data_IF_935689477101
#
_entry.id   IF_935689477101
#
_cell.length_a   1.000
_cell.length_b   1.000
_cell.length_c   1.000
_cell.angle_alpha   90.00
_cell.angle_beta   90.00
_cell.angle_gamma   90.00
#
_symmetry.space_group_name_H-M   'P 1'
#
loop_
_entity.id
_entity.type
_entity.pdbx_description
1 polymer ?
#
# COMPACT_ATOMS: atom_id res chain seq x y z
N UNK A 1 -52.41 -4.54 -34.74
CA UNK A 1 -53.07 -6.07 -34.41
C UNK A 1 -52.51 -6.64 -33.66
N UNK A 2 -53.13 -6.40 -32.61
CA UNK A 2 -53.22 -7.61 -31.36
C UNK A 2 -52.73 -8.92 -30.97
N UNK A 3 -52.14 -8.50 -29.46
CA UNK A 3 -52.65 -9.01 -28.96
C UNK A 3 -52.37 -11.01 -28.67
N UNK A 4 -52.02 -11.13 -27.56
CA UNK A 4 -52.13 -11.95 -26.27
C UNK A 4 -51.34 -12.40 -25.22
N UNK A 5 -50.84 -11.90 -23.93
CA UNK A 5 -51.38 -12.00 -22.63
C UNK A 5 -52.02 -13.63 -22.08
N UNK A 6 -51.01 -13.78 -21.64
CA UNK A 6 -51.25 -15.03 -20.51
C UNK A 6 -50.91 -15.38 -19.14
N UNK A 7 -51.16 -14.87 -18.09
CA UNK A 7 -51.27 -14.82 -16.84
C UNK A 7 -51.41 -16.59 -16.68
N UNK A 8 -51.09 -16.95 -15.18
CA UNK A 8 -51.50 -17.87 -14.48
C UNK A 8 -50.44 -18.35 -13.73
N UNK A 9 -50.17 -17.85 -12.34
CA UNK A 9 -50.98 -17.99 -10.96
C UNK A 9 -50.47 -19.25 -10.38
N UNK A 10 -49.94 -18.90 -9.08
CA UNK A 10 -49.66 -19.98 -7.67
C UNK A 10 -50.60 -20.85 -7.53
N UNK A 11 -50.57 -21.84 -6.15
CA UNK A 11 -49.92 -21.40 -5.16
C UNK A 11 -49.30 -22.90 -4.11
N UNK A 12 -48.83 -22.03 -3.11
CA UNK A 12 -48.66 -22.77 -2.00
C UNK A 12 -48.48 -24.55 -1.62
N UNK A 13 -47.50 -24.67 -0.83
CA UNK A 13 -47.98 -25.00 0.73
C UNK A 13 -46.89 -25.79 1.16
N UNK A 14 -47.07 -25.41 2.58
CA UNK A 14 -46.32 -25.63 4.12
C UNK A 14 -46.42 -27.22 4.28
N UNK A 15 -44.69 -27.55 5.00
CA UNK A 15 -45.25 -28.81 6.13
C UNK A 15 -44.32 -28.11 7.00
N UNK A 16 -44.63 -27.80 7.96
CA UNK A 16 -44.26 -27.98 9.39
C UNK A 16 -44.08 -29.34 10.12
N UNK A 17 -42.42 -29.94 10.85
CA UNK A 17 -42.66 -31.16 11.10
C UNK A 17 -41.46 -30.53 12.08
N UNK A 18 -42.33 -29.95 13.51
CA UNK A 18 -41.73 -30.27 14.41
C UNK A 18 -41.37 -31.73 15.09
N UNK A 19 -39.94 -32.16 15.84
CA UNK A 19 -39.74 -33.35 16.50
C UNK A 19 -39.64 -33.25 17.93
N UNK A 20 -40.31 -33.86 18.61
CA UNK A 20 -40.96 -33.76 19.92
C UNK A 20 -39.46 -33.84 20.73
N UNK A 21 -39.33 -33.64 21.94
CA UNK A 21 -38.29 -33.73 23.53
C UNK A 21 -39.09 -35.23 24.18
N UNK A 22 -37.93 -36.07 24.30
CA UNK A 22 -37.93 -36.49 25.48
C UNK A 22 -37.00 -36.85 26.26
N UNK A 23 -36.90 -36.52 27.25
CA UNK A 23 -35.75 -36.50 28.43
C UNK A 23 -35.73 -37.96 28.96
N UNK A 24 -34.97 -38.37 29.30
CA UNK A 24 -33.85 -38.97 30.39
C UNK A 24 -32.70 -39.84 29.99
N UNK A 25 -31.71 -39.33 30.86
CA UNK A 25 -30.85 -40.34 31.78
C UNK A 25 -30.04 -39.69 32.61
N UNK A 26 -29.87 -40.20 33.64
CA UNK A 26 -29.18 -39.60 34.77
C UNK A 26 -27.57 -39.70 34.68
N UNK A 27 -26.89 -38.24 35.12
CA UNK A 27 -25.66 -38.10 36.05
C UNK A 27 -24.62 -39.35 35.88
N UNK A 28 -23.37 -38.78 35.60
CA UNK A 28 -22.22 -38.91 35.83
C UNK A 28 -20.85 -38.09 35.43
N UNK A 29 -20.42 -37.68 36.80
CA UNK A 29 -19.45 -36.60 36.78
C UNK A 29 -18.00 -36.99 36.51
N UNK A 30 -17.39 -36.53 35.60
CA UNK A 30 -15.83 -36.68 35.46
C UNK A 30 -15.14 -35.30 36.06
N UNK A 31 -14.26 -35.64 36.45
CA UNK A 31 -13.06 -35.44 37.79
C UNK A 31 -12.90 -33.93 36.21
N UNK A 32 -12.08 -32.53 37.06
CA UNK A 32 -11.59 -31.99 36.49
C UNK A 32 -10.34 -32.56 36.41
N UNK A 33 -9.45 -32.52 34.72
CA UNK A 33 -8.16 -32.05 34.64
C UNK A 33 -8.26 -30.79 33.83
N UNK A 34 -7.23 -29.94 34.39
CA UNK A 34 -6.70 -29.26 34.10
C UNK A 34 -5.90 -28.78 32.82
N UNK A 35 -6.19 -28.59 32.10
CA UNK A 35 -5.83 -28.74 30.63
C UNK A 35 -5.02 -27.15 30.07
N UNK A 36 -4.15 -26.91 30.67
CA UNK A 36 -3.10 -25.27 30.68
C UNK A 36 -3.28 -25.16 29.07
N UNK A 37 -4.10 -24.44 28.65
CA UNK A 37 -4.54 -23.97 27.34
C UNK A 37 -4.37 -22.27 26.92
N UNK A 38 -3.48 -21.77 27.84
CA UNK A 38 -3.38 -20.11 27.77
C UNK A 38 -1.51 -19.83 27.40
N UNK A 39 -0.88 -20.86 26.89
CA UNK A 39 0.21 -20.47 27.05
C UNK A 39 0.94 -20.21 25.46
N UNK A 40 0.18 -20.92 24.68
CA UNK A 40 0.42 -20.96 22.93
C UNK A 40 -0.33 -19.24 22.54
N UNK A 41 -1.13 -18.70 22.54
CA UNK A 41 -1.63 -17.55 22.27
C UNK A 41 -0.52 -16.52 22.54
N UNK A 42 -0.10 -16.68 23.50
CA UNK A 42 0.41 -15.27 23.99
C UNK A 42 2.16 -15.01 23.49
N UNK A 43 2.85 -16.09 23.06
CA UNK A 43 4.04 -16.25 22.78
C UNK A 43 3.67 -15.83 20.74
N UNK A 44 2.91 -16.04 20.37
CA UNK A 44 2.41 -16.16 19.14
C UNK A 44 2.70 -14.33 18.93
N UNK A 45 1.75 -14.02 19.31
CA UNK A 45 1.40 -12.55 19.81
C UNK A 45 2.41 -11.55 19.66
N UNK A 46 3.23 -11.97 20.94
CA UNK A 46 4.55 -11.14 21.28
C UNK A 46 5.53 -11.15 20.25
N UNK A 47 5.53 -12.60 19.50
CA UNK A 47 6.66 -12.96 18.10
C UNK A 47 6.44 -11.73 17.16
N UNK A 48 4.92 -11.83 16.81
CA UNK A 48 4.55 -10.90 15.71
C UNK A 48 4.83 -9.75 15.58
N UNK A 49 4.40 -9.70 16.98
CA UNK A 49 4.92 -7.66 17.57
C UNK A 49 6.14 -7.37 16.61
N UNK A 50 7.09 -8.24 17.87
CA UNK A 50 8.53 -7.87 17.79
C UNK A 50 9.07 -8.03 16.28
N UNK A 51 8.53 -8.86 15.60
CA UNK A 51 8.80 -9.06 13.90
C UNK A 51 8.38 -7.10 13.58
N UNK A 52 6.97 -7.25 13.51
CA UNK A 52 6.72 -6.08 12.82
C UNK A 52 7.21 -4.89 13.65
N UNK A 53 7.54 -4.62 14.45
CA UNK A 53 8.40 -3.18 15.19
C UNK A 53 9.47 -2.93 14.57
N UNK A 54 10.26 -4.38 14.39
CA UNK A 54 11.85 -4.69 13.80
C UNK A 54 11.71 -4.13 11.91
N UNK A 55 10.65 -4.69 11.48
CA UNK A 55 10.25 -4.47 10.00
C UNK A 55 10.11 -2.96 9.92
N UNK A 56 9.39 -2.56 10.92
CA UNK A 56 9.13 -0.92 10.93
C UNK A 56 9.93 -0.14 10.81
N UNK A 57 10.90 -0.26 11.93
CA UNK A 57 12.35 0.33 11.94
C UNK A 57 13.00 0.45 10.67
N UNK A 58 13.28 -0.90 10.02
CA UNK A 58 14.19 -0.98 8.77
C UNK A 58 13.90 -0.11 7.80
N UNK A 59 12.34 -0.23 7.21
CA UNK A 59 11.50 0.65 6.43
C UNK A 59 11.40 2.27 6.81
N UNK A 60 11.37 2.44 7.79
CA UNK A 60 11.39 3.93 8.47
C UNK A 60 12.85 4.21 8.11
N UNK A 61 13.90 3.44 8.20
CA UNK A 61 15.30 3.96 8.40
C UNK A 61 15.60 4.62 7.06
N UNK A 62 15.40 3.97 6.00
CA UNK A 62 15.35 4.34 4.36
C UNK A 62 14.67 5.29 4.38
N UNK A 63 13.28 5.89 4.69
CA UNK A 63 12.53 7.33 4.54
C UNK A 63 13.54 8.58 5.29
N UNK A 64 14.36 8.18 6.80
CA UNK A 64 14.92 8.88 7.31
C UNK A 64 15.98 9.63 6.16
N UNK A 65 16.84 8.44 5.76
CA UNK A 65 17.89 8.56 4.53
C UNK A 65 17.25 9.32 2.96
N UNK A 66 16.05 9.39 3.26
CA UNK A 66 15.73 9.45 2.27
C UNK A 66 15.86 8.78 0.74
N UNK A 67 16.03 7.66 0.72
CA UNK A 67 16.06 6.37 0.05
C UNK A 67 15.19 5.05 -0.09
N UNK A 68 14.39 5.44 0.26
CA UNK A 68 13.00 4.52 0.12
C UNK A 68 12.65 4.43 -1.22
N UNK A 69 12.93 3.31 -1.82
CA UNK A 69 12.67 3.17 -2.77
C UNK A 69 11.19 1.94 -3.00
N UNK A 70 10.05 2.47 -3.16
CA UNK A 70 8.79 1.07 -3.30
C UNK A 70 8.57 0.95 -4.78
N UNK A 71 8.78 -0.39 -4.84
CA UNK A 71 8.33 -1.00 -6.55
C UNK A 71 6.69 -1.32 -6.26
N UNK A 72 5.58 -0.95 -7.17
CA UNK A 72 4.26 -1.08 -6.96
C UNK A 72 3.63 -2.03 -7.86
N UNK A 73 3.23 -3.35 -7.63
CA UNK A 73 2.71 -4.55 -8.60
C UNK A 73 1.47 -3.58 -9.00
N UNK A 74 0.86 -3.50 -8.25
CA UNK A 74 -0.73 -2.68 -8.79
C UNK A 74 -1.74 -3.24 -7.37
N UNK A 75 -2.75 -2.27 -7.31
CA UNK A 75 -3.76 -2.79 -6.38
C UNK A 75 -4.86 -3.89 -6.87
N UNK A 76 -4.61 -3.62 -8.10
CA UNK A 76 -5.57 -5.20 -8.68
C UNK A 76 -4.90 -6.08 -9.53
N UNK A 77 -3.48 -5.93 -9.45
CA UNK A 77 -2.95 -7.00 -10.05
C UNK A 77 -2.74 -8.78 -9.31
N UNK A 78 -3.71 -9.19 -9.44
CA UNK A 78 -4.08 -10.54 -9.23
C UNK A 78 -2.89 -11.88 -10.01
N UNK A 79 -2.17 -11.31 -11.07
CA UNK A 79 -1.63 -12.23 -12.00
C UNK A 79 -0.37 -12.62 -11.04
N UNK A 80 -0.14 -13.49 -10.11
CA UNK A 80 0.37 -14.40 -9.86
C UNK A 80 1.91 -14.62 -10.51
N UNK A 81 2.39 -14.61 -12.16
CA UNK A 81 3.53 -14.52 -12.89
C UNK A 81 3.62 -13.12 -12.80
N UNK A 82 3.06 -12.42 -13.32
CA UNK A 82 3.49 -11.07 -13.41
C UNK A 82 3.90 -10.01 -12.03
N UNK A 83 2.91 -10.57 -10.84
CA UNK A 83 3.70 -10.42 -9.13
C UNK A 83 4.80 -10.77 -9.38
N UNK A 84 5.13 -11.64 -9.13
CA UNK A 84 6.29 -12.62 -8.99
C UNK A 84 7.89 -11.70 -9.74
N UNK A 85 7.47 -11.56 -11.01
CA UNK A 85 8.12 -11.13 -12.02
C UNK A 85 8.39 -9.49 -11.40
N UNK A 86 7.62 -9.05 -10.79
CA UNK A 86 7.77 -7.66 -10.22
C UNK A 86 8.63 -7.44 -9.27
N UNK A 87 8.23 -8.32 -8.58
CA UNK A 87 8.74 -8.82 -7.18
C UNK A 87 10.06 -9.27 -7.34
N UNK A 88 10.57 -9.81 -7.65
CA UNK A 88 11.76 -10.62 -8.37
C UNK A 88 12.74 -9.04 -8.97
N UNK A 89 12.19 -8.27 -9.73
CA UNK A 89 12.70 -6.91 -10.41
C UNK A 89 13.20 -6.10 -8.90
N UNK A 90 12.29 -5.55 -8.24
CA UNK A 90 12.25 -4.94 -6.84
C UNK A 90 13.71 -5.38 -6.36
N UNK A 91 13.23 -7.00 -5.96
CA UNK A 91 14.46 -7.48 -4.71
C UNK A 91 15.71 -7.34 -5.74
N UNK A 92 16.02 -8.06 -7.23
CA UNK A 92 17.42 -7.59 -7.75
C UNK A 92 17.63 -6.57 -8.00
N UNK A 93 17.01 -5.26 -8.03
CA UNK A 93 17.36 -4.45 -8.60
C UNK A 93 17.38 -2.85 -7.83
N UNK A 94 17.20 -3.39 -6.62
CA UNK A 94 17.46 -2.81 -5.20
C UNK A 94 16.42 -1.82 -4.60
N UNK A 95 15.12 -2.17 -4.58
CA UNK A 95 14.21 -1.44 -4.03
C UNK A 95 14.45 -1.85 -2.42
N UNK A 96 13.65 -1.00 -1.29
CA UNK A 96 13.21 -1.24 -0.05
C UNK A 96 12.45 -2.10 0.29
N UNK A 97 11.69 -1.85 -0.49
CA UNK A 97 10.18 -2.69 -0.24
C UNK A 97 8.99 -2.88 -1.54
N UNK A 98 8.42 -3.58 -2.00
CA UNK A 98 7.71 -3.77 -2.25
C UNK A 98 5.97 -3.63 -2.22
N UNK A 99 5.22 -3.12 -2.76
CA UNK A 99 3.53 -2.83 -2.62
C UNK A 99 2.63 -3.87 -3.92
N UNK A 100 2.04 -4.88 -3.42
CA UNK A 100 1.04 -6.15 -4.08
C UNK A 100 -0.21 -5.37 -3.88
N UNK A 101 -1.31 -6.49 -4.25
CA UNK A 101 -2.83 -6.36 -4.16
C UNK A 101 -2.93 -6.91 -2.70
N UNK A 102 -3.69 -6.68 -1.96
CA UNK A 102 -4.33 -7.44 -0.83
C UNK A 102 -4.82 -8.42 -1.01
N UNK A 103 -4.34 -9.68 -1.45
CA UNK A 103 -4.12 -10.61 -1.23
C UNK A 103 -3.67 -11.85 -0.52
N UNK A 104 -4.05 -12.51 0.47
CA UNK A 104 -2.84 -13.52 1.43
C UNK A 104 -2.43 -14.35 0.56
N UNK A 105 -2.83 -15.10 -0.80
CA UNK A 105 -1.79 -15.93 -1.23
C UNK A 105 -1.28 -15.40 -2.33
N UNK A 106 -1.64 -14.23 -2.47
CA UNK A 106 -0.25 -13.58 -3.16
C UNK A 106 0.96 -13.28 -2.66
N UNK A 107 0.20 -12.59 -1.06
CA UNK A 107 1.12 -12.40 0.13
C UNK A 107 2.75 -14.19 0.15
N UNK A 108 1.96 -14.97 0.64
CA UNK A 108 2.78 -15.95 0.92
C UNK A 108 3.46 -16.48 -0.55
N UNK A 109 3.03 -15.76 -1.39
CA UNK A 109 3.83 -16.09 -3.40
C UNK A 109 5.15 -15.10 -2.87
N UNK A 110 4.73 -14.13 -2.16
CA UNK A 110 6.10 -12.96 -2.36
C UNK A 110 6.90 -13.41 -1.08
N UNK A 111 6.54 -13.31 -0.36
CA UNK A 111 7.14 -14.10 1.51
C UNK A 111 8.36 -15.51 0.42
N UNK A 112 8.08 -16.38 -0.33
CA UNK A 112 8.72 -17.13 -0.46
C UNK A 112 9.68 -16.52 -1.69
N UNK A 113 9.60 -15.56 -2.47
CA UNK A 113 10.43 -14.91 -3.52
C UNK A 113 11.65 -13.96 -3.02
N UNK A 114 11.19 -12.99 -1.64
CA UNK A 114 12.16 -11.86 -1.48
C UNK A 114 11.99 -11.95 0.11
N UNK A 115 13.12 -11.26 0.50
CA UNK A 115 13.16 -10.73 2.20
C UNK A 115 12.58 -9.88 2.14
N UNK A 116 12.30 -8.65 1.36
CA UNK A 116 11.65 -7.28 1.48
C UNK A 116 10.47 -7.04 1.69
N UNK A 117 10.45 -6.08 2.93
CA UNK A 117 9.37 -5.84 3.62
C UNK A 117 7.81 -5.52 2.15
N UNK A 118 6.69 -6.02 2.55
CA UNK A 118 5.82 -6.48 1.84
C UNK A 118 4.58 -5.00 2.51
N UNK A 119 4.33 -4.22 1.60
CA UNK A 119 3.14 -3.67 1.87
C UNK A 119 2.05 -4.05 1.06
N UNK A 120 1.03 -4.09 0.97
CA UNK A 120 -0.60 -4.28 1.04
C UNK A 120 -1.31 -3.56 0.53
N UNK A 121 -2.06 -2.97 -0.71
CA UNK A 121 -2.91 -1.66 -0.89
C UNK A 121 -4.09 -2.14 -0.65
N UNK A 122 -5.06 -1.17 -0.61
CA UNK A 122 -6.46 -1.74 -0.32
C UNK A 122 -7.21 -0.75 -0.11
N UNK A 123 -8.81 -0.60 -0.58
CA UNK A 123 -9.41 0.87 0.18
C UNK A 123 -10.80 -0.20 1.23
N UNK A 124 -10.29 -1.14 1.70
CA UNK A 124 -11.34 -1.80 2.62
C UNK A 124 -10.22 -2.49 3.94
N UNK A 125 -10.19 -1.62 5.26
CA UNK A 125 -9.36 -2.18 6.19
C UNK A 125 -9.97 -3.47 6.69
N UNK A 126 -10.69 -3.87 6.02
CA UNK A 126 -11.15 -5.36 6.86
C UNK A 126 -10.22 -6.46 6.13
N UNK A 127 -10.07 -6.21 4.74
CA UNK A 127 -9.13 -7.23 4.07
C UNK A 127 -7.60 -6.98 4.82
N UNK A 128 -6.96 -6.17 5.48
CA UNK A 128 -5.62 -6.10 5.53
C UNK A 128 -5.05 -6.95 6.65
N UNK A 129 -6.03 -7.43 7.66
CA UNK A 129 -5.92 -9.03 9.16
C UNK A 129 -5.24 -9.97 7.91
N UNK A 130 -6.00 -10.51 7.49
CA UNK A 130 -5.59 -11.69 6.50
C UNK A 130 -4.63 -11.43 6.00
N UNK A 131 -3.89 -10.50 5.19
CA UNK A 131 -2.82 -10.58 4.27
C UNK A 131 -1.78 -10.26 5.65
N UNK A 132 -1.78 -9.47 6.55
CA UNK A 132 -0.91 -9.38 7.51
C UNK A 132 -0.07 -10.61 8.42
N UNK A 133 -1.30 -11.43 8.58
CA UNK A 133 -1.34 -12.50 9.29
C UNK A 133 -0.45 -13.46 8.11
N UNK A 134 -1.19 -13.59 6.49
CA UNK A 134 -0.10 -14.22 5.81
C UNK A 134 1.74 -13.84 5.48
N UNK A 135 1.91 -12.22 6.11
CA UNK A 135 3.30 -11.91 6.39
C UNK A 135 3.74 -10.98 5.22
N UNK A 136 2.68 -10.21 5.10
CA UNK A 136 2.30 -8.27 5.43
C UNK A 136 3.06 -7.78 6.10
N UNK A 137 4.06 -6.99 5.89
CA UNK A 137 4.79 -5.92 7.09
C UNK A 137 4.36 -4.50 7.13
N UNK A 138 3.27 -4.35 6.06
CA UNK A 138 3.20 -2.90 5.70
C UNK A 138 1.59 -2.79 5.35
N UNK A 139 0.58 -1.77 5.79
CA UNK A 139 -0.09 -2.02 4.64
C UNK A 139 -0.95 -0.34 4.15
N UNK A 140 -1.20 -0.05 3.03
CA UNK A 140 -1.61 1.33 2.35
C UNK A 140 -2.90 1.49 2.15
N UNK A 141 -3.55 2.49 2.35
CA UNK A 141 -4.86 2.56 1.91
C UNK A 141 -4.43 3.69 0.80
N UNK A 142 -4.91 3.27 -0.09
CA UNK A 142 -4.46 4.11 -1.65
C UNK A 142 -4.59 3.21 -3.35
N UNK A 143 -3.74 3.92 -3.51
CA UNK A 143 -3.90 3.54 -5.20
C UNK A 143 -5.12 3.94 -5.76
N UNK A 144 -5.78 5.09 -5.26
CA UNK A 144 -7.52 5.59 -5.88
C UNK A 144 -7.24 5.51 -7.55
N UNK A 145 -5.91 5.98 -8.11
CA UNK A 145 -5.93 5.84 -9.50
C UNK A 145 -6.82 4.59 -10.57
N UNK A 146 -6.72 3.56 -9.23
CA UNK A 146 -7.47 2.50 -10.16
C UNK A 146 -8.62 2.45 -10.24
N UNK A 147 -9.57 3.43 -9.56
CA UNK A 147 -10.89 3.55 -9.33
C UNK A 147 -11.52 4.51 -10.22
N UNK A 148 -10.99 5.62 -10.40
CA UNK A 148 -11.52 6.86 -11.22
C UNK A 148 -12.01 6.39 -12.69
N UNK A 149 -11.41 5.38 -13.29
CA UNK A 149 -12.41 4.91 -14.46
C UNK A 149 -13.85 4.37 -14.89
N UNK A 150 -13.56 3.75 -13.19
CA UNK A 150 -14.99 3.47 -12.93
C UNK A 150 -15.87 4.33 -12.42
N UNK A 151 -15.53 5.97 -12.59
CA UNK A 151 -15.80 6.90 -11.70
C UNK A 151 -16.12 7.25 -10.34
N UNK A 152 -15.37 6.34 -9.86
CA UNK A 152 -15.11 6.11 -8.10
C UNK A 152 -14.02 7.49 -7.74
N UNK A 153 -14.55 8.16 -6.81
CA UNK A 153 -13.81 9.51 -6.19
C UNK A 153 -13.56 9.01 -4.68
N UNK A 154 -12.82 9.45 -3.77
CA UNK A 154 -12.87 9.64 -2.43
C UNK A 154 -12.96 10.41 -1.56
N UNK A 155 -13.99 11.08 -1.21
CA UNK A 155 -13.52 12.26 0.11
C UNK A 155 -12.45 12.12 0.71
N UNK A 156 -11.95 13.14 1.26
CA UNK A 156 -10.94 13.19 2.16
C UNK A 156 -11.69 12.88 3.94
N UNK A 157 -13.19 12.71 4.06
CA UNK A 157 -13.89 12.34 5.11
C UNK A 157 -13.74 10.79 5.15
N UNK A 158 -14.21 10.24 4.13
CA UNK A 158 -13.94 8.95 3.92
C UNK A 158 -12.42 7.87 3.92
N UNK A 159 -11.31 8.85 3.22
CA UNK A 159 -9.89 8.77 3.83
C UNK A 159 -9.61 8.50 4.77
N UNK A 160 -10.13 9.30 5.77
CA UNK A 160 -9.63 9.85 7.30
C UNK A 160 -10.71 8.49 7.92
N UNK A 161 -11.36 7.94 7.21
CA UNK A 161 -12.50 7.30 8.19
C UNK A 161 -11.90 5.90 8.21
N UNK A 162 -11.18 5.42 6.93
CA UNK A 162 -10.81 4.50 6.48
C UNK A 162 -9.26 4.07 7.21
N UNK A 163 -8.60 4.83 7.28
CA UNK A 163 -7.24 5.70 7.95
C UNK A 163 -7.67 4.92 9.40
N UNK A 164 -8.57 5.46 10.42
CA UNK A 164 -9.24 5.58 11.44
C UNK A 164 -9.47 4.14 11.97
N UNK A 165 -10.21 2.94 10.94
CA UNK A 165 -10.78 1.74 11.18
C UNK A 165 -9.32 0.61 10.81
N UNK A 166 -8.43 0.92 10.37
CA UNK A 166 -7.22 0.15 9.08
C UNK A 166 -6.22 0.48 11.25
N UNK A 167 -6.55 1.80 11.54
CA UNK A 167 -5.49 1.51 12.67
C UNK A 167 -5.83 1.48 14.18
N UNK A 168 -7.63 1.02 13.85
CA UNK A 168 -7.79 0.41 15.26
C UNK A 168 -7.66 -0.96 14.80
N UNK A 169 -7.52 -1.72 13.46
CA UNK A 169 -7.74 -3.23 13.69
C UNK A 169 -5.64 -3.64 14.00
N UNK A 170 -4.89 -2.60 13.01
CA UNK A 170 -3.73 -3.13 13.40
C UNK A 170 -2.71 -1.82 13.77
N UNK A 171 -2.73 -1.65 15.00
CA UNK A 171 -2.62 -0.57 15.70
C UNK A 171 -0.72 -0.52 15.61
N UNK A 172 -0.11 -1.39 15.17
CA UNK A 172 1.44 -1.17 15.08
C UNK A 172 2.01 -1.94 13.66
N UNK A 173 0.93 -1.85 12.86
CA UNK A 173 1.66 -2.23 11.59
C UNK A 173 2.10 -0.84 11.09
N UNK A 174 3.13 -0.62 10.16
CA UNK A 174 3.29 0.13 9.41
C UNK A 174 1.97 0.59 8.42
N UNK A 175 1.51 2.20 8.54
CA UNK A 175 0.41 2.53 7.90
C UNK A 175 1.03 3.58 7.08
N UNK A 176 0.85 3.03 5.40
CA UNK A 176 0.54 4.32 4.62
C UNK A 176 -0.59 4.39 4.12
N UNK A 177 -0.85 6.43 3.69
CA UNK A 177 -2.00 6.59 3.50
C UNK A 177 -1.45 7.29 2.26
N UNK A 178 -2.36 7.03 0.92
CA UNK A 178 -2.27 8.16 -0.59
C UNK A 178 -3.41 8.95 -0.24
N UNK A 179 -2.79 10.51 -0.54
CA UNK A 179 -3.37 11.70 -0.66
C UNK A 179 -3.73 11.88 -2.15
N UNK A 180 -5.21 11.88 -2.61
CA UNK A 180 -5.94 11.56 -3.97
C UNK A 180 -5.41 13.06 -5.14
N UNK A 181 -4.84 12.82 -5.52
CA UNK A 181 -4.60 14.16 -6.97
C UNK A 181 -5.72 14.77 -7.32
N UNK A 182 -6.92 14.64 -6.91
CA UNK A 182 -8.63 14.82 -7.52
C UNK A 182 -8.55 16.53 -6.76
N UNK A 183 -7.26 16.45 -5.64
CA UNK A 183 -8.17 17.49 -4.63
C UNK A 183 -6.91 18.19 -4.85
N UNK A 184 -7.41 19.95 -4.83
CA UNK A 184 -6.21 20.76 -4.72
C UNK A 184 -5.04 20.83 -3.29
N UNK A 185 -3.86 21.55 -3.63
CA UNK A 185 -3.09 21.30 -3.33
C UNK A 185 -2.72 21.96 -1.77
N UNK A 186 -3.76 22.57 -1.19
CA UNK A 186 -4.19 23.21 0.00
C UNK A 186 -4.92 21.77 0.64
N UNK A 187 -6.28 21.46 -0.20
CA UNK A 187 -6.79 20.14 0.13
C UNK A 187 -6.14 19.08 0.77
N UNK A 188 -4.81 18.95 -0.13
CA UNK A 188 -4.17 17.64 0.11
C UNK A 188 -3.10 17.38 1.30
N UNK A 189 -2.59 19.13 1.59
CA UNK A 189 -1.81 19.29 2.25
C UNK A 189 -2.97 18.84 3.89
N UNK A 190 -3.86 19.42 3.81
CA UNK A 190 -4.95 19.68 4.93
C UNK A 190 -5.29 18.37 5.24
N UNK A 191 -5.17 17.55 4.53
CA UNK A 191 -5.98 15.90 4.64
C UNK A 191 -4.41 15.21 5.00
N UNK A 192 -3.58 15.72 4.73
CA UNK A 192 -2.37 14.66 5.10
C UNK A 192 -1.91 15.71 6.78
N UNK A 193 -2.56 16.19 7.42
CA UNK A 193 -1.93 16.58 8.58
C UNK A 193 -3.03 15.86 9.53
N UNK A 194 -4.38 15.97 8.69
CA UNK A 194 -4.93 15.15 9.54
C UNK A 194 -4.93 13.56 9.52
N UNK A 195 -4.55 13.48 8.63
CA UNK A 195 -3.62 11.67 8.54
C UNK A 195 -2.93 11.39 9.33
N UNK A 196 -1.90 12.30 9.58
CA UNK A 196 -0.54 12.29 10.52
C UNK A 196 -1.26 12.15 12.05
N UNK A 197 -2.47 13.06 12.18
CA UNK A 197 -2.93 13.11 13.56
C UNK A 197 -3.51 11.62 13.55
N UNK A 198 -4.47 11.16 12.44
CA UNK A 198 -4.84 9.88 12.94
C UNK A 198 -3.98 8.59 12.95
N UNK A 199 -2.63 8.95 12.86
CA UNK A 199 -1.43 7.85 12.59
C UNK A 199 -0.83 7.02 11.75
N UNK A 200 -1.55 7.76 10.45
CA UNK A 200 -0.66 7.24 9.36
C UNK A 200 0.83 7.69 9.80
N UNK A 201 1.73 6.37 9.15
CA UNK A 201 3.09 6.15 9.37
C UNK A 201 3.86 7.39 7.71
N UNK A 202 3.57 7.12 7.23
CA UNK A 202 3.50 7.39 5.54
C UNK A 202 2.67 8.11 4.82
N UNK A 203 2.68 9.44 4.46
CA UNK A 203 1.93 10.00 3.51
C UNK A 203 2.75 9.58 1.60
N UNK A 204 1.15 8.76 0.67
CA UNK A 204 1.87 8.90 -0.28
C UNK A 204 1.28 10.12 -1.46
N UNK A 205 1.82 10.62 -1.76
CA UNK A 205 1.33 11.51 -3.07
C UNK A 205 0.60 10.32 -4.58
N UNK A 206 -0.05 11.47 -5.24
CA UNK A 206 -0.47 10.83 -6.39
C UNK A 206 -0.45 12.01 -7.37
N UNK A 207 -0.18 11.60 -8.21
CA UNK A 207 -0.24 12.31 -9.58
C UNK A 207 -1.08 12.33 -10.67
N UNK A 208 -2.12 11.59 -10.80
CA UNK A 208 -2.91 11.32 -11.52
C UNK A 208 -2.56 10.81 -13.16
N UNK A 209 -3.38 10.12 -13.58
CA UNK A 209 -2.80 9.37 -14.69
C UNK A 209 -2.35 10.35 -16.07
N UNK A 210 -0.79 10.50 -16.31
CA UNK A 210 -0.65 11.83 -17.76
C UNK A 210 0.11 10.48 -18.37
N UNK A 211 -0.81 9.73 -19.23
CA UNK A 211 -0.67 8.49 -20.02
C UNK A 211 -0.05 9.09 -21.27
N UNK A 212 0.18 10.01 -21.81
CA UNK A 212 0.65 10.69 -23.19
C UNK A 212 0.72 12.27 -22.39
N UNK A 213 2.25 12.80 -22.34
CA UNK A 213 2.89 13.62 -21.89
C UNK A 213 2.97 14.52 -23.53
N UNK A 214 2.81 16.17 -23.58
CA UNK A 214 2.91 16.58 -24.25
C UNK A 214 4.06 16.64 -25.61
N UNK A 215 4.82 16.49 -24.23
CA UNK A 215 6.35 16.95 -24.93
C UNK A 215 6.91 15.80 -25.01
N UNK A 216 8.03 15.60 -26.08
CA UNK A 216 8.80 14.12 -26.07
C UNK A 216 10.34 14.18 -25.00
N UNK A 217 10.83 13.06 -24.83
CA UNK A 217 11.61 13.18 -24.40
C UNK A 217 11.98 13.60 -22.99
N UNK A 218 12.68 14.17 -21.95
CA UNK A 218 12.84 14.66 -21.04
C UNK A 218 12.20 15.63 -20.32
N UNK A 219 11.10 16.52 -21.26
CA UNK A 219 10.28 17.59 -21.03
C UNK A 219 8.71 17.10 -20.85
N UNK A 220 8.49 15.46 -21.58
CA UNK A 220 7.43 14.24 -21.26
C UNK A 220 7.95 13.86 -20.28
N UNK A 221 8.81 13.78 -19.46
CA UNK A 221 9.55 13.11 -18.47
C UNK A 221 8.80 14.02 -17.17
N UNK A 222 9.46 15.48 -17.34
CA UNK A 222 9.07 16.45 -16.03
C UNK A 222 7.36 16.26 -16.30
N UNK A 223 6.42 16.97 -17.83
CA UNK A 223 5.07 16.97 -17.90
C UNK A 223 4.46 15.74 -16.29
N UNK A 224 5.05 14.44 -16.68
CA UNK A 224 4.40 13.22 -16.25
C UNK A 224 4.67 13.62 -14.71
N UNK A 225 5.87 14.15 -14.20
CA UNK A 225 6.10 13.93 -12.93
C UNK A 225 5.55 15.32 -12.45
N UNK A 226 5.12 16.28 -12.72
CA UNK A 226 5.02 17.61 -11.87
C UNK A 226 4.25 17.85 -11.09
N UNK A 227 2.35 17.26 -11.35
CA UNK A 227 1.47 17.07 -10.61
C UNK A 227 2.13 16.57 -8.75
N UNK A 228 2.48 15.13 -8.82
CA UNK A 228 3.34 14.41 -7.67
C UNK A 228 4.46 15.50 -7.04
N UNK A 229 5.30 15.90 -8.15
CA UNK A 229 6.04 16.69 -7.36
C UNK A 229 5.87 18.27 -6.62
N UNK A 230 4.56 18.72 -7.34
CA UNK A 230 4.01 19.81 -6.66
C UNK A 230 3.06 19.43 -5.40
N UNK A 231 2.31 18.58 -5.45
CA UNK A 231 1.75 17.51 -4.34
C UNK A 231 3.21 17.28 -2.69
N UNK A 232 3.94 16.47 -3.33
CA UNK A 232 5.33 16.22 -2.42
C UNK A 232 5.98 17.67 -1.72
N UNK A 233 5.76 18.57 -2.47
CA UNK A 233 6.42 19.69 -2.03
C UNK A 233 5.88 20.56 -0.97
N UNK A 234 4.32 20.45 -1.47
CA UNK A 234 3.34 21.19 -0.82
C UNK A 234 3.18 20.05 1.08
N UNK A 235 3.11 18.77 0.40
CA UNK A 235 2.51 17.84 1.94
C UNK A 235 3.97 17.82 2.25
N UNK A 236 4.97 17.99 2.13
CA UNK A 236 6.29 17.94 2.88
C UNK A 236 6.33 18.65 3.96
N UNK A 237 5.89 19.84 3.38
CA UNK A 237 6.31 21.36 4.30
C UNK A 237 4.83 21.65 5.50
N UNK A 238 4.10 20.58 5.57
CA UNK A 238 2.85 20.21 6.33
C UNK A 238 2.66 19.42 7.65
N UNK A 239 3.53 18.15 7.17
CA UNK A 239 3.70 16.98 7.84
C UNK A 239 4.73 16.70 8.54
N UNK A 240 5.04 16.27 9.53
CA UNK A 240 6.29 15.59 9.83
C UNK A 240 7.10 14.32 10.00
N UNK A 241 5.51 13.41 9.50
CA UNK A 241 6.30 12.20 9.12
C UNK A 241 6.50 12.32 7.51
N UNK A 242 7.20 11.17 7.12
CA UNK A 242 7.66 10.75 5.56
C UNK A 242 6.85 10.88 4.40
N UNK A 243 6.94 11.24 3.49
CA UNK A 243 6.08 11.64 2.41
C UNK A 243 7.00 10.86 1.54
N UNK A 244 6.35 10.60 0.76
CA UNK A 244 6.63 9.34 -0.59
C UNK A 244 5.66 9.77 -1.69
N UNK A 245 7.01 10.44 -3.01
CA UNK A 245 6.51 10.86 -4.08
C UNK A 245 6.30 9.88 -4.97
N UNK A 246 4.90 9.73 -5.63
CA UNK A 246 4.74 8.41 -6.10
C UNK A 246 3.64 9.04 -7.64
N UNK A 247 3.63 8.26 -8.74
CA UNK A 247 2.66 8.28 -10.16
C UNK A 247 3.76 9.73 -10.86
N UNK A 248 4.05 8.79 -12.08
CA UNK A 248 4.80 9.27 -13.38
C UNK A 248 5.61 9.82 -12.94
N UNK A 249 6.93 8.90 -12.22
CA UNK A 249 8.60 9.42 -11.85
C UNK A 249 9.12 8.29 -12.90
N UNK A 250 10.14 9.11 -12.72
CA UNK A 250 11.68 7.85 -13.77
C UNK A 250 12.79 8.05 -13.11
N UNK A 251 13.72 7.88 -13.60
CA UNK A 251 14.92 7.41 -13.01
C UNK A 251 15.60 9.34 -13.30
N UNK A 252 15.26 9.74 -14.35
CA UNK A 252 15.04 11.31 -14.95
C UNK A 252 14.74 12.40 -12.94
N UNK A 253 13.64 12.14 -13.00
CA UNK A 253 12.62 12.77 -12.23
C UNK A 253 12.79 12.64 -10.67
N UNK A 254 13.64 11.34 -10.35
CA UNK A 254 13.48 10.60 -8.97
C UNK A 254 14.51 11.79 -8.05
N UNK A 255 15.61 12.68 -8.79
CA UNK A 255 16.36 13.64 -7.81
C UNK A 255 15.26 14.77 -7.36
N UNK A 256 14.19 14.94 -8.84
CA UNK A 256 13.00 16.01 -8.75
C UNK A 256 12.73 15.69 -7.47
N UNK A 257 12.44 14.99 -6.75
CA UNK A 257 11.27 14.27 -5.76
C UNK A 257 12.06 14.57 -4.77
N UNK A 258 13.06 14.19 -4.29
CA UNK A 258 13.88 14.32 -2.93
C UNK A 258 14.10 16.08 -3.03
N UNK A 259 14.19 16.63 -3.69
CA UNK A 259 14.41 18.10 -4.06
C UNK A 259 13.62 18.67 -3.41
N UNK A 260 12.04 17.86 -3.95
CA UNK A 260 10.76 18.58 -3.54
C UNK A 260 10.08 18.14 -1.97
N UNK A 261 11.26 17.43 -1.13
CA UNK A 261 11.23 17.26 0.14
C UNK A 261 10.40 15.85 0.16
N UNK A 262 10.21 14.80 -0.73
CA UNK A 262 10.38 13.31 -0.44
C UNK A 262 11.11 13.04 0.05
N UNK A 263 10.82 11.85 1.16
CA UNK A 263 11.82 11.05 1.81
C UNK A 263 11.80 9.50 1.10
N UNK A 264 11.09 9.53 0.13
CA UNK A 264 10.62 7.99 -0.96
C UNK A 264 10.55 8.78 -2.18
N UNK A 265 10.69 7.19 -2.79
CA UNK A 265 9.88 7.27 -3.82
C UNK A 265 8.84 6.05 -4.34
N UNK A 266 7.69 6.10 -5.21
CA UNK A 266 6.84 5.02 -5.21
C UNK A 266 7.00 4.84 -6.68
N UNK A 267 7.02 3.60 -7.56
CA UNK A 267 6.98 3.50 -8.71
C UNK A 267 6.34 1.92 -9.42
N UNK A 268 5.31 2.16 -10.04
CA UNK A 268 4.58 1.28 -10.54
C UNK A 268 5.23 0.95 -12.11
N UNK A 269 3.85 1.77 -13.33
CA UNK A 269 3.99 1.49 -14.35
C UNK A 269 5.02 1.54 -15.22
N UNK A 270 6.00 2.33 -14.72
CA UNK A 270 7.68 1.92 -15.64
C UNK A 270 8.22 1.04 -15.23
N UNK A 271 7.50 0.45 -14.67
CA UNK A 271 8.54 -0.92 -14.33
C UNK A 271 7.55 -1.57 -14.95
N UNK A 272 6.40 -2.15 -14.51
CA UNK A 272 5.16 -3.27 -14.75
C UNK A 272 4.81 -3.11 -16.37
N UNK A 273 5.40 -2.10 -16.94
CA UNK A 273 4.89 -1.86 -18.75
C UNK A 273 6.21 -2.79 -19.58
N UNK A 274 7.08 -3.10 -18.86
CA UNK A 274 8.65 -3.50 -19.58
C UNK A 274 7.80 -4.99 -19.92
N UNK A 275 7.33 -6.16 -19.30
CA UNK A 275 6.93 -7.50 -19.54
C UNK A 275 8.01 -8.34 -19.78
N UNK A 276 8.94 -7.86 -19.25
CA UNK A 276 10.26 -8.32 -19.28
C UNK A 276 11.09 -8.40 -18.03
N UNK A 277 11.43 -9.28 -17.24
CA UNK A 277 11.96 -9.43 -15.72
C UNK A 277 13.65 -8.73 -16.03
N UNK A 278 14.68 -8.87 -16.77
CA UNK A 278 15.74 -8.68 -16.93
C UNK A 278 15.26 -6.77 -17.58
N UNK A 279 14.67 -6.50 -17.93
CA UNK A 279 14.38 -4.82 -18.01
C UNK A 279 13.64 -4.00 -16.85
N UNK A 280 13.24 -5.04 -16.37
CA UNK A 280 12.33 -4.40 -15.37
C UNK A 280 13.51 -4.10 -14.09
N UNK A 281 14.39 -5.40 -14.03
CA UNK A 281 15.84 -5.44 -13.03
C UNK A 281 16.31 -3.81 -13.27
N UNK A 282 16.68 -3.88 -14.45
CA UNK A 282 17.72 -2.54 -15.31
C UNK A 282 16.86 -1.25 -14.54
N UNK A 283 15.27 -1.13 -15.11
CA UNK A 283 14.34 -0.42 -15.00
C UNK A 283 14.77 0.47 -13.30
N UNK A 284 14.49 -0.77 -12.37
CA UNK A 284 14.90 -0.64 -10.70
C UNK A 284 15.95 -0.28 -10.28
N UNK A 285 16.81 -1.25 -10.86
CA UNK A 285 18.70 -0.11 -10.44
C UNK A 285 18.73 0.92 -11.07
N UNK A 286 18.17 1.91 -12.16
CA UNK A 286 18.24 2.87 -12.54
C UNK A 286 17.77 3.93 -11.65
N UNK A 287 16.34 2.97 -11.00
CA UNK A 287 15.80 4.02 -10.18
C UNK A 287 16.36 4.21 -8.55
N UNK A 288 16.96 3.27 -7.97
CA UNK A 288 17.61 2.98 -7.23
C UNK A 288 19.36 4.01 -7.49
N UNK A 289 20.05 3.52 -8.22
CA UNK A 289 20.98 4.49 -8.45
C UNK A 289 20.82 6.12 -8.54
N UNK A 290 19.82 6.34 -8.88
CA UNK A 290 19.60 8.19 -8.77
C UNK A 290 19.22 8.29 -7.75
N UNK A 291 18.26 7.69 -7.07
CA UNK A 291 18.28 7.75 -5.43
C UNK A 291 19.76 8.08 -4.79
N UNK A 292 20.29 7.02 -4.93
CA UNK A 292 21.83 7.19 -4.39
C UNK A 292 23.04 8.64 -4.59
N UNK A 293 23.23 8.84 -5.76
CA UNK A 293 23.77 9.52 -6.45
C UNK A 293 23.04 11.29 -5.61
N UNK A 294 21.95 11.17 -5.47
CA UNK A 294 22.16 12.50 -4.42
C UNK A 294 22.22 12.49 -3.05
N UNK A 295 22.97 11.80 -2.36
CA UNK A 295 24.13 11.95 -1.29
C UNK A 295 25.46 12.53 -1.87
N UNK A 296 25.76 12.20 -2.70
CA UNK A 296 27.15 12.38 -3.08
C UNK A 296 27.10 14.12 -3.17
N UNK A 297 26.08 14.77 -3.85
CA UNK A 297 25.83 16.52 -4.21
C UNK A 297 25.62 17.02 -2.85
N UNK A 298 24.82 16.62 -2.14
CA UNK A 298 24.62 17.01 -0.63
C UNK A 298 25.78 17.06 0.41
N UNK A 299 26.38 16.29 0.42
CA UNK A 299 27.53 15.94 0.96
C UNK A 299 28.74 17.13 0.78
N UNK A 300 28.31 17.06 -0.21
CA UNK A 300 29.81 18.04 -1.34
C UNK A 300 29.46 19.71 -0.78
N UNK A 301 27.71 19.86 -1.05
CA UNK A 301 27.54 21.44 -0.73
C UNK A 301 27.62 21.82 0.69
N UNK A 302 27.58 20.81 1.71
CA UNK A 302 27.86 21.31 3.06
C UNK A 302 29.48 21.06 3.04
N UNK A 303 30.31 20.51 2.66
CA UNK A 303 31.55 20.84 3.11
C UNK A 303 31.94 22.73 2.44
N UNK A 304 31.55 22.86 0.98
CA UNK A 304 31.14 24.15 0.56
C UNK A 304 31.40 25.50 1.03
N UNK A 305 30.06 25.16 2.15
CA UNK A 305 29.21 26.12 3.01
C UNK A 305 30.15 26.48 4.27
N UNK A 306 31.07 25.49 4.33
CA UNK A 306 31.83 25.70 6.14
C UNK A 306 33.25 26.30 5.82
N UNK A 307 33.53 26.46 4.23
CA UNK A 307 34.49 27.46 4.00
C UNK A 307 34.35 29.21 3.32
N UNK A 308 33.01 29.34 3.13
CA UNK A 308 32.54 30.79 3.44
C UNK A 308 32.45 31.57 4.38
#
# INVERSE_FOLDING_TARGET
>A
MSLHIATMSSPSQELLLKPTFNPLYAASKPLLTHTTKNHVSLSRTTTTRAILSSTKEVVMKEFRHHRALKIISGLHNFDKENVASVVTAADKGGATHVDIACDPELVKLVVSLTSLPICVSSVDPSAFLAAVEAGATMVEIGNYDSFYDSGRLFSPDEILLLTKETRRFLPNVTLSVTVPHTLSLPEQAKLAELLQEEGADIIQTEGGKCSNPSKAGVLGLLEKATPTLAAAYTISRAVKIPVMCASGLSAVTVPLAITAGAAGVGVGSAVNKLNDVVAMIAQVRSLADALASQKETNVDQEKTVKWL
#
